data_IF_696559064968
#
_entry.id   IF_696559064968
#
_cell.length_a   1.000
_cell.length_b   1.000
_cell.length_c   1.000
_cell.angle_alpha   90.00
_cell.angle_beta   90.00
_cell.angle_gamma   90.00
#
_symmetry.space_group_name_H-M   'P 1'
#
loop_
_entity.id
_entity.type
_entity.pdbx_description
1 polymer ?
#
# COMPACT_ATOMS: atom_id res chain seq x y z
N UNK A 1 16.55 45.75 -11.25
CA UNK A 1 17.99 45.48 -12.16
C UNK A 1 19.00 45.20 -11.34
N UNK A 2 19.23 45.16 -9.89
CA UNK A 2 20.00 44.66 -8.66
C UNK A 2 20.29 43.29 -8.82
N UNK A 3 18.93 42.41 -9.19
CA UNK A 3 19.60 40.98 -8.77
C UNK A 3 19.59 40.03 -10.23
N UNK A 4 19.47 40.89 -10.86
CA UNK A 4 19.95 40.00 -12.62
C UNK A 4 21.66 40.10 -12.84
N UNK A 5 22.14 41.05 -12.10
CA UNK A 5 23.52 41.08 -11.94
C UNK A 5 24.79 40.26 -10.91
N UNK A 6 23.92 40.24 -9.82
CA UNK A 6 24.01 38.75 -8.79
C UNK A 6 24.20 37.56 -8.85
N UNK A 7 22.97 37.67 -10.03
CA UNK A 7 22.89 36.08 -10.70
C UNK A 7 23.47 35.45 -11.82
N UNK A 8 24.31 36.77 -12.47
CA UNK A 8 24.80 36.52 -13.42
C UNK A 8 26.60 36.15 -13.20
N UNK A 9 26.89 36.87 -11.55
CA UNK A 9 28.42 36.94 -11.55
C UNK A 9 27.98 35.59 -10.42
N UNK A 10 27.13 34.85 -10.32
CA UNK A 10 27.15 33.77 -9.37
C UNK A 10 27.59 32.41 -10.39
N UNK A 11 27.01 32.32 -11.60
CA UNK A 11 26.99 32.02 -12.57
C UNK A 11 28.02 31.94 -13.28
N UNK A 12 29.18 32.84 -13.20
CA UNK A 12 30.05 33.13 -13.61
C UNK A 12 31.26 32.45 -12.88
N UNK A 13 30.84 33.01 -11.62
CA UNK A 13 31.94 32.21 -10.26
C UNK A 13 31.57 30.65 -10.37
N UNK A 14 30.52 29.98 -10.43
CA UNK A 14 30.21 28.92 -10.51
C UNK A 14 30.84 28.18 -11.71
N UNK A 15 30.74 28.80 -13.24
CA UNK A 15 31.69 28.34 -14.44
C UNK A 15 33.20 28.37 -14.17
N UNK A 16 33.94 29.21 -13.47
CA UNK A 16 35.20 29.20 -12.97
C UNK A 16 35.89 28.28 -11.97
N UNK A 17 34.94 28.21 -10.97
CA UNK A 17 34.86 26.53 -9.91
C UNK A 17 34.84 25.75 -10.56
N UNK A 18 34.54 25.24 -11.55
CA UNK A 18 33.98 24.15 -12.25
C UNK A 18 35.39 23.71 -13.34
N UNK A 19 35.85 24.86 -14.16
CA UNK A 19 36.91 24.49 -14.80
C UNK A 19 38.10 24.21 -14.24
N UNK A 20 38.71 25.21 -12.78
CA UNK A 20 39.65 24.59 -11.76
C UNK A 20 39.60 22.83 -11.47
N UNK A 21 38.33 22.39 -11.40
CA UNK A 21 38.34 20.42 -11.26
C UNK A 21 38.83 19.80 -12.27
N UNK A 22 38.36 20.07 -14.01
CA UNK A 22 38.87 19.79 -14.59
C UNK A 22 40.14 19.67 -15.17
N UNK A 23 41.22 20.83 -14.86
CA UNK A 23 42.48 20.45 -15.27
C UNK A 23 43.30 19.14 -14.55
N UNK A 24 43.47 18.53 -13.71
CA UNK A 24 43.95 17.97 -12.76
C UNK A 24 44.02 16.55 -13.14
N UNK A 25 43.77 16.05 -13.95
CA UNK A 25 43.40 14.47 -14.94
C UNK A 25 43.92 13.59 -16.61
N UNK A 26 44.57 13.40 -16.47
CA UNK A 26 45.13 12.50 -17.55
C UNK A 26 44.42 11.02 -17.54
N UNK A 27 43.83 10.88 -19.01
CA UNK A 27 43.43 9.32 -19.36
C UNK A 27 41.73 9.55 -20.05
N UNK A 28 41.16 9.35 -20.87
CA UNK A 28 40.32 9.75 -21.99
C UNK A 28 39.16 8.42 -21.53
N UNK A 29 37.93 8.56 -20.81
CA UNK A 29 36.77 8.06 -20.82
C UNK A 29 35.83 9.43 -20.88
N UNK A 30 34.36 9.13 -21.38
CA UNK A 30 33.29 9.99 -21.74
C UNK A 30 32.09 9.56 -21.04
N UNK A 31 31.65 10.59 -20.49
CA UNK A 31 30.41 10.84 -19.60
C UNK A 31 30.04 11.97 -19.84
N UNK A 32 27.96 12.09 -20.29
CA UNK A 32 27.03 12.90 -21.05
C UNK A 32 26.49 13.30 -19.86
N UNK A 33 26.06 14.57 -19.68
CA UNK A 33 25.35 15.58 -18.93
C UNK A 33 24.53 16.00 -19.52
N UNK A 34 22.95 15.93 -19.53
CA UNK A 34 21.71 16.89 -20.41
C UNK A 34 20.67 17.13 -19.19
N UNK A 35 20.42 18.19 -20.20
CA UNK A 35 19.14 19.02 -19.39
C UNK A 35 17.87 18.97 -20.49
N UNK A 36 16.97 18.74 -19.15
CA UNK A 36 15.46 18.44 -19.96
C UNK A 36 14.58 19.50 -19.10
N UNK A 37 14.11 20.61 -19.91
CA UNK A 37 13.65 21.56 -18.68
C UNK A 37 14.50 21.88 -17.35
N UNK A 38 12.92 21.61 -16.32
CA UNK A 38 13.83 21.46 -14.82
C UNK A 38 14.58 20.08 -14.29
N UNK A 39 14.27 19.18 -15.45
CA UNK A 39 15.03 18.01 -15.11
C UNK A 39 16.67 17.81 -15.48
N UNK A 40 17.56 17.23 -14.74
CA UNK A 40 18.53 16.98 -15.10
C UNK A 40 18.83 15.18 -15.29
N UNK A 41 19.61 15.01 -16.07
CA UNK A 41 19.83 13.60 -16.75
C UNK A 41 21.05 13.37 -17.05
N UNK A 42 21.93 12.61 -15.98
CA UNK A 42 22.92 11.70 -15.87
C UNK A 42 22.90 11.03 -16.45
N UNK A 43 23.39 10.24 -18.05
CA UNK A 43 24.24 9.68 -18.61
C UNK A 43 25.50 8.69 -19.01
N UNK A 44 25.77 7.58 -17.92
CA UNK A 44 26.66 6.89 -18.14
C UNK A 44 26.61 5.56 -18.41
N UNK A 45 27.94 5.04 -18.92
CA UNK A 45 27.77 3.90 -19.67
C UNK A 45 28.89 3.31 -19.08
N UNK A 46 28.27 1.88 -18.31
CA UNK A 46 29.59 1.11 -17.54
C UNK A 46 30.39 0.20 -18.19
N UNK A 47 31.46 -0.16 -18.74
CA UNK A 47 32.53 -0.49 -19.02
C UNK A 47 31.88 -1.91 -19.81
N UNK A 48 31.44 -3.21 -19.23
CA UNK A 48 30.70 -4.22 -19.14
C UNK A 48 29.59 -4.17 -19.37
N UNK A 49 28.69 -3.19 -19.26
CA UNK A 49 27.09 -3.48 -20.22
C UNK A 49 27.03 -3.09 -21.32
N UNK A 50 26.32 -3.71 -21.74
CA UNK A 50 26.09 -3.26 -23.32
C UNK A 50 24.64 -2.19 -23.19
N UNK A 51 23.77 -1.62 -21.89
CA UNK A 51 22.65 -1.24 -22.04
C UNK A 51 23.31 0.42 -21.22
N UNK A 52 22.58 1.30 -21.71
CA UNK A 52 23.32 2.38 -21.03
C UNK A 52 22.24 2.76 -19.94
N UNK A 53 22.80 3.15 -18.88
CA UNK A 53 21.72 3.94 -17.73
C UNK A 53 21.66 5.22 -17.47
N UNK A 54 20.70 5.85 -16.93
CA UNK A 54 20.41 7.39 -16.69
C UNK A 54 19.40 7.32 -15.25
N UNK A 55 20.66 8.49 -14.72
CA UNK A 55 19.86 9.07 -13.90
C UNK A 55 19.26 10.73 -13.84
N UNK A 56 18.22 10.77 -13.11
CA UNK A 56 17.03 12.22 -13.18
C UNK A 56 17.09 12.48 -12.02
N UNK A 57 17.28 14.27 -11.84
CA UNK A 57 16.99 14.88 -10.96
C UNK A 57 16.15 16.01 -11.10
N UNK A 58 15.26 16.30 -10.24
CA UNK A 58 15.13 17.62 -10.28
C UNK A 58 15.44 18.64 -9.90
N UNK A 59 15.20 20.23 -9.93
CA UNK A 59 15.81 21.38 -9.42
C UNK A 59 15.67 21.47 -7.64
N UNK A 60 14.62 20.84 -6.89
CA UNK A 60 14.92 20.77 -5.32
C UNK A 60 15.68 19.55 -5.01
N UNK A 61 16.82 19.10 -5.56
CA UNK A 61 17.75 18.02 -5.67
C UNK A 61 17.32 16.65 -4.89
N UNK A 62 16.11 16.41 -5.16
CA UNK A 62 15.29 15.27 -4.92
C UNK A 62 15.34 14.44 -5.89
N UNK A 63 15.56 13.04 -5.03
CA UNK A 63 16.36 12.30 -6.85
C UNK A 63 14.64 11.36 -7.08
N UNK A 64 14.21 11.71 -8.11
CA UNK A 64 13.25 10.67 -9.07
C UNK A 64 14.03 9.92 -9.93
N UNK A 65 13.78 8.78 -9.52
CA UNK A 65 13.62 7.73 -9.95
C UNK A 65 15.11 7.16 -10.64
N UNK A 66 15.66 5.63 -10.71
CA UNK A 66 16.15 4.80 -11.75
C UNK A 66 15.53 3.92 -12.66
N UNK A 67 15.43 4.57 -13.65
CA UNK A 67 14.82 4.41 -15.04
C UNK A 67 15.25 3.56 -15.74
N UNK A 68 14.89 2.06 -16.23
CA UNK A 68 15.40 1.56 -17.41
C UNK A 68 14.44 2.17 -18.77
N UNK A 69 15.12 2.98 -19.44
CA UNK A 69 14.92 3.60 -20.78
C UNK A 69 14.58 2.40 -21.74
N UNK A 70 13.16 2.12 -22.22
CA UNK A 70 13.15 1.22 -23.22
C UNK A 70 12.95 1.79 -24.79
N UNK A 71 12.79 1.67 -25.88
CA UNK A 71 12.70 2.27 -27.32
C UNK A 71 11.78 3.39 -27.32
N UNK A 72 10.30 2.94 -26.72
CA UNK A 72 9.26 4.25 -26.78
C UNK A 72 9.41 5.72 -25.92
N UNK A 73 10.46 5.70 -25.01
CA UNK A 73 10.99 6.58 -23.89
C UNK A 73 12.36 7.64 -25.25
N UNK A 74 12.70 6.95 -25.65
CA UNK A 74 13.50 7.75 -27.20
C UNK A 74 12.47 8.67 -28.06
N UNK A 75 11.76 8.14 -28.57
CA UNK A 75 10.63 9.12 -29.34
C UNK A 75 10.61 10.39 -28.55
N UNK A 76 10.26 10.20 -27.32
CA UNK A 76 9.38 11.30 -26.84
C UNK A 76 10.59 12.52 -26.56
N UNK A 77 12.06 11.75 -26.35
CA UNK A 77 13.31 12.48 -26.16
C UNK A 77 13.77 13.18 -27.41
N UNK A 78 13.15 12.75 -28.53
CA UNK A 78 13.51 13.27 -29.86
C UNK A 78 12.69 14.20 -30.26
N UNK A 79 11.34 14.93 -29.84
CA UNK A 79 10.46 15.46 -30.09
C UNK A 79 10.79 17.23 -29.72
N UNK A 80 11.49 17.67 -28.57
CA UNK A 80 11.65 18.41 -27.65
C UNK A 80 12.51 19.21 -27.48
N UNK A 81 13.97 19.06 -27.76
CA UNK A 81 15.16 20.27 -27.73
C UNK A 81 15.95 19.93 -28.38
N UNK A 82 17.07 21.16 -28.24
CA UNK A 82 18.27 21.22 -29.00
C UNK A 82 19.49 20.58 -27.83
N UNK A 83 20.66 20.64 -28.82
CA UNK A 83 21.54 19.79 -28.18
C UNK A 83 22.76 20.15 -28.06
N UNK A 84 23.51 20.90 -27.25
CA UNK A 84 24.80 21.27 -27.02
C UNK A 84 25.69 19.86 -25.91
N UNK A 85 27.03 20.53 -26.32
CA UNK A 85 27.99 18.90 -26.12
C UNK A 85 29.22 18.99 -25.06
N UNK A 86 29.53 18.69 -24.28
CA UNK A 86 30.68 18.85 -22.92
C UNK A 86 31.28 17.53 -22.77
N UNK A 87 32.63 17.51 -22.89
CA UNK A 87 33.28 16.37 -21.87
C UNK A 87 34.29 16.63 -20.87
N UNK A 88 34.23 15.93 -19.57
CA UNK A 88 35.18 15.86 -18.54
C UNK A 88 36.03 14.13 -18.70
N UNK A 89 37.23 14.37 -18.17
CA UNK A 89 38.20 12.97 -17.82
C UNK A 89 38.11 11.65 -16.55
N UNK A 90 38.00 11.07 -16.17
CA UNK A 90 37.91 10.19 -15.25
C UNK A 90 38.88 9.06 -15.49
N UNK A 91 39.98 8.70 -14.08
CA UNK A 91 40.96 7.91 -14.24
C UNK A 91 40.07 6.58 -13.54
N UNK A 92 40.92 5.41 -13.76
CA UNK A 92 40.42 4.13 -13.41
C UNK A 92 39.26 3.67 -12.44
N UNK A 93 39.04 2.57 -12.62
CA UNK A 93 37.24 1.76 -12.54
C UNK A 93 36.87 2.11 -11.25
N UNK A 94 37.91 1.57 -9.67
CA UNK A 94 37.66 1.01 -8.60
C UNK A 94 37.23 2.78 -7.80
N UNK A 95 37.65 4.19 -8.42
CA UNK A 95 37.87 5.02 -7.77
C UNK A 95 36.85 5.70 -8.10
N UNK A 96 36.64 5.74 -9.87
CA UNK A 96 35.55 6.40 -10.65
C UNK A 96 34.38 6.83 -9.95
N UNK A 97 33.66 5.61 -9.43
CA UNK A 97 32.17 5.62 -8.97
C UNK A 97 32.66 6.11 -7.91
N UNK A 98 33.87 6.21 -6.74
CA UNK A 98 33.75 6.53 -4.98
C UNK A 98 34.08 8.29 -5.62
N UNK A 99 34.84 8.51 -6.31
CA UNK A 99 34.87 9.88 -6.63
C UNK A 99 33.84 10.70 -7.39
N UNK A 100 33.48 10.06 -8.24
CA UNK A 100 32.21 10.46 -8.80
C UNK A 100 30.98 10.62 -7.72
N UNK A 101 31.17 9.92 -6.82
CA UNK A 101 30.13 10.32 -5.93
C UNK A 101 30.55 11.19 -4.40
N UNK A 102 31.68 11.27 -4.45
CA UNK A 102 32.69 12.32 -3.39
C UNK A 102 32.62 13.75 -4.32
N UNK A 103 32.21 13.77 -5.57
CA UNK A 103 32.17 14.60 -6.39
C UNK A 103 31.03 15.56 -6.40
N UNK A 104 30.31 14.88 -6.40
CA UNK A 104 28.42 15.22 -6.41
C UNK A 104 28.42 15.83 -4.62
N UNK A 105 29.03 15.02 -3.36
CA UNK A 105 28.56 15.18 -2.65
C UNK A 105 29.75 16.87 -1.86
N UNK A 106 30.64 16.67 -2.21
CA UNK A 106 31.57 18.18 -1.95
C UNK A 106 30.92 19.30 -3.04
N UNK A 107 30.17 19.01 -4.28
CA UNK A 107 29.72 20.10 -4.63
C UNK A 107 28.15 20.55 -4.21
N UNK A 108 27.62 19.96 -3.92
CA UNK A 108 26.14 19.93 -3.43
C UNK A 108 26.26 20.32 -2.01
N UNK A 109 27.80 20.43 -1.27
CA UNK A 109 27.39 20.43 0.07
C UNK A 109 26.52 19.42 1.04
N UNK A 110 26.52 18.47 0.52
CA UNK A 110 25.26 18.02 1.28
C UNK A 110 25.85 16.12 1.29
N UNK A 111 25.86 15.63 2.37
CA UNK A 111 26.47 14.44 2.43
C UNK A 111 25.45 13.22 1.26
N UNK A 112 26.10 12.36 0.73
CA UNK A 112 25.55 11.56 -0.28
C UNK A 112 25.18 10.56 0.79
N UNK A 113 23.65 10.95 1.39
CA UNK A 113 23.18 9.92 1.65
C UNK A 113 22.95 8.55 0.70
N UNK A 114 23.22 7.43 0.86
CA UNK A 114 23.14 6.43 -0.06
C UNK A 114 21.27 6.31 0.64
N UNK A 115 20.00 6.48 -0.34
CA UNK A 115 18.74 6.37 -0.06
C UNK A 115 19.08 4.92 -0.83
N UNK A 116 19.13 4.19 0.07
CA UNK A 116 18.68 2.80 0.19
C UNK A 116 17.50 3.06 0.62
N UNK A 117 16.22 3.10 -0.14
CA UNK A 117 14.90 4.04 -0.23
C UNK A 117 14.69 3.80 1.31
N UNK A 118 14.09 4.92 1.40
CA UNK A 118 13.28 5.74 2.77
C UNK A 118 12.18 4.49 3.19
N UNK A 119 12.06 3.30 2.82
CA UNK A 119 11.63 2.61 3.69
C UNK A 119 10.97 2.49 4.75
N UNK A 120 9.62 2.92 5.25
CA UNK A 120 9.23 3.37 6.44
C UNK A 120 9.90 1.95 7.53
N UNK A 121 9.94 2.84 8.72
CA UNK A 121 10.40 0.86 9.04
C UNK A 121 9.02 0.02 8.96
N UNK A 122 9.40 -1.08 9.23
CA UNK A 122 9.01 -2.37 9.19
C UNK A 122 8.14 -2.35 10.59
N UNK A 123 7.08 -2.18 10.61
CA UNK A 123 5.87 -2.48 12.44
C UNK A 123 5.95 -3.92 11.68
N UNK A 124 5.64 -4.76 12.90
CA UNK A 124 5.21 -6.13 13.11
C UNK A 124 4.22 -6.33 14.17
N UNK A 125 3.06 -7.23 13.78
CA UNK A 125 2.29 -7.06 14.83
C UNK A 125 2.06 -8.73 14.89
N UNK A 126 1.55 -9.12 15.81
CA UNK A 126 1.47 -11.06 16.06
C UNK A 126 -0.11 -10.99 15.62
N UNK A 127 -1.21 -10.20 15.60
CA UNK A 127 -2.72 -10.20 15.01
C UNK A 127 -2.95 -9.17 14.67
N UNK A 128 -4.02 -9.56 12.89
CA UNK A 128 -4.47 -8.84 12.24
C UNK A 128 -5.91 -9.02 12.43
N UNK A 129 -6.41 -7.84 12.78
CA UNK A 129 -7.95 -7.36 12.67
C UNK A 129 -8.53 -6.99 11.43
N UNK A 130 -8.69 -7.97 10.68
CA UNK A 130 -9.72 -7.27 9.24
C UNK A 130 -10.98 -6.76 9.89
N UNK A 131 -11.38 -5.63 9.57
CA UNK A 131 -12.46 -4.94 10.14
C UNK A 131 -13.55 -3.96 9.04
N UNK A 132 -14.30 -4.58 8.31
CA UNK A 132 -15.53 -4.21 7.30
C UNK A 132 -14.60 -4.06 5.87
N UNK A 133 -15.60 -4.17 5.00
CA UNK A 133 -15.37 -4.34 3.36
C UNK A 133 -14.03 -4.74 2.90
N UNK A 134 -14.34 -6.36 3.19
CA UNK A 134 -13.52 -7.30 3.30
C UNK A 134 -12.49 -7.90 2.42
N UNK A 135 -13.72 -8.24 1.68
CA UNK A 135 -13.22 -9.42 -0.03
C UNK A 135 -11.39 -8.80 -0.51
N UNK A 136 -11.62 -7.56 -0.34
CA UNK A 136 -10.19 -6.70 -1.08
C UNK A 136 -9.67 -6.81 -0.19
N UNK A 137 -9.66 -6.72 0.87
CA UNK A 137 -8.52 -6.16 2.52
C UNK A 137 -7.64 -7.68 2.51
N UNK A 138 -9.05 -8.87 2.88
CA UNK A 138 -8.52 -10.06 2.87
C UNK A 138 -7.91 -10.64 1.61
N UNK A 139 -7.79 -9.93 0.17
CA UNK A 139 -7.52 -10.91 -0.25
C UNK A 139 -6.19 -10.06 -0.83
N UNK A 140 -5.64 -8.75 -0.58
CA UNK A 140 -4.29 -8.16 -0.88
C UNK A 140 -3.66 -8.62 0.42
N UNK A 141 -4.39 -8.55 1.44
CA UNK A 141 -3.28 -8.99 2.24
C UNK A 141 -2.91 -10.55 2.47
N UNK A 142 -3.79 -11.63 1.89
CA UNK A 142 -3.25 -12.92 1.21
C UNK A 142 -2.27 -12.98 0.16
N UNK A 143 -2.60 -12.33 -0.47
CA UNK A 143 -1.11 -11.97 -1.73
C UNK A 143 0.16 -11.25 -1.62
N UNK A 144 0.17 -10.47 -0.29
CA UNK A 144 1.20 -10.15 0.16
C UNK A 144 2.18 -10.90 1.28
N UNK A 145 1.61 -11.53 1.67
CA UNK A 145 1.76 -12.05 3.23
C UNK A 145 2.25 -13.86 2.86
N UNK A 146 1.20 -14.33 1.82
CA UNK A 146 0.77 -15.49 1.49
C UNK A 146 0.26 -16.70 2.50
N UNK A 147 -0.32 -16.18 3.50
CA UNK A 147 -1.28 -16.72 4.44
C UNK A 147 -2.79 -15.20 4.90
N UNK A 148 -3.77 -16.13 5.25
CA UNK A 148 -5.28 -15.41 5.67
C UNK A 148 -5.28 -16.09 7.01
N UNK A 149 -5.18 -15.16 8.07
CA UNK A 149 -5.49 -15.49 9.27
C UNK A 149 -7.64 -15.36 9.13
N UNK A 150 -7.93 -16.37 9.51
CA UNK A 150 -9.82 -16.28 9.43
C UNK A 150 -10.26 -15.43 10.67
N UNK A 151 -10.07 -14.30 11.00
CA UNK A 151 -11.05 -13.24 11.66
C UNK A 151 -12.49 -13.18 11.68
N UNK A 152 -13.36 -12.39 12.09
CA UNK A 152 -14.45 -12.39 12.37
C UNK A 152 -15.21 -11.57 11.16
N UNK A 153 -14.60 -10.56 10.84
CA UNK A 153 -14.92 -9.24 10.29
C UNK A 153 -14.63 -9.66 8.58
N UNK A 154 -13.33 -11.05 8.43
CA UNK A 154 -13.08 -11.03 7.15
C UNK A 154 -13.85 -12.20 6.52
N UNK A 155 -14.87 -12.33 7.13
CA UNK A 155 -16.15 -13.53 6.84
C UNK A 155 -17.46 -12.46 6.83
N UNK A 156 -17.55 -11.41 7.78
CA UNK A 156 -18.65 -10.50 7.95
C UNK A 156 -18.46 -9.65 6.65
N UNK A 157 -20.18 -9.00 5.72
CA UNK A 157 -20.18 -7.92 5.35
C UNK A 157 -20.67 -6.46 6.60
N UNK A 158 -20.13 -5.54 6.46
CA UNK A 158 -20.09 -4.67 7.61
C UNK A 158 -21.11 -3.59 7.38
N UNK A 159 -21.25 -3.21 5.90
CA UNK A 159 -21.60 -2.10 4.95
C UNK A 159 -20.31 -0.64 5.44
N UNK A 160 -20.78 -0.17 6.38
CA UNK A 160 -20.01 0.88 6.24
C UNK A 160 -19.29 1.13 8.09
N UNK A 161 -18.30 1.64 8.27
CA UNK A 161 -17.42 2.06 9.50
C UNK A 161 -18.76 2.27 10.39
N UNK A 162 -19.85 2.80 10.53
CA UNK A 162 -20.75 3.19 11.09
C UNK A 162 -21.11 1.48 11.75
N UNK A 163 -21.92 0.87 11.12
CA UNK A 163 -22.13 -0.44 10.80
C UNK A 163 -21.20 -1.32 11.78
N UNK A 164 -20.23 -1.58 11.21
CA UNK A 164 -19.22 -1.85 11.85
C UNK A 164 -19.08 -1.57 13.79
N UNK A 165 -18.76 -0.48 13.89
CA UNK A 165 -18.87 0.11 15.60
C UNK A 165 -19.89 -0.55 16.09
N UNK A 166 -21.14 -0.51 15.09
CA UNK A 166 -22.70 -0.82 16.19
C UNK A 166 -22.77 -1.86 16.46
N UNK A 167 -22.16 -3.19 15.31
CA UNK A 167 -21.81 -4.23 15.55
C UNK A 167 -21.11 -4.84 17.01
N UNK A 168 -19.95 -4.01 16.93
CA UNK A 168 -18.93 -4.21 17.94
C UNK A 168 -19.61 -3.77 19.29
N UNK A 169 -20.41 -3.06 19.42
CA UNK A 169 -21.38 -3.19 20.59
C UNK A 169 -21.75 -3.97 21.36
N UNK A 170 -22.27 -4.63 20.43
CA UNK A 170 -23.55 -5.88 20.78
C UNK A 170 -22.73 -6.95 19.82
N UNK A 171 -21.77 -6.88 20.14
CA UNK A 171 -20.53 -8.09 19.33
C UNK A 171 -21.26 -9.60 19.84
N UNK A 172 -21.38 -9.93 20.61
CA UNK A 172 -22.02 -11.23 21.71
C UNK A 172 -23.34 -11.51 20.63
N UNK A 173 -24.35 -10.81 20.08
CA UNK A 173 -25.41 -11.18 19.19
C UNK A 173 -25.33 -10.93 17.79
N UNK A 174 -24.37 -10.59 17.30
CA UNK A 174 -24.05 -10.96 15.77
C UNK A 174 -23.74 -12.01 15.56
N UNK A 175 -24.81 -12.84 14.32
CA UNK A 175 -25.39 -14.19 14.23
C UNK A 175 -25.80 -15.15 15.34
N UNK A 176 -26.10 -14.44 16.43
CA UNK A 176 -26.53 -15.55 17.41
C UNK A 176 -28.09 -15.85 17.18
N UNK A 177 -28.82 -14.69 16.84
CA UNK A 177 -30.24 -14.74 16.96
C UNK A 177 -30.66 -15.72 15.58
N UNK A 178 -31.83 -14.55 14.95
CA UNK A 178 -32.26 -15.00 13.46
C UNK A 178 -32.01 -14.40 12.27
N UNK A 179 -31.85 -15.28 11.59
CA UNK A 179 -31.29 -15.32 10.05
C UNK A 179 -32.03 -15.37 8.54
N UNK A 180 -32.26 -14.87 7.70
CA UNK A 180 -32.74 -14.80 6.78
C UNK A 180 -31.84 -14.81 5.38
N UNK A 181 -32.10 -15.01 3.92
CA UNK A 181 -31.43 -15.00 3.26
C UNK A 181 -30.95 -13.46 3.02
N UNK A 182 -30.14 -13.12 2.39
CA UNK A 182 -29.84 -11.69 1.88
C UNK A 182 -30.59 -11.52 0.77
N UNK A 183 -31.60 -10.99 0.43
CA UNK A 183 -32.25 -10.37 -0.96
C UNK A 183 -31.32 -9.95 -1.59
N UNK A 184 -29.88 -8.73 -1.28
CA UNK A 184 -28.90 -8.56 -1.92
C UNK A 184 -27.68 -8.71 -2.23
N UNK A 185 -27.46 -10.15 -1.97
CA UNK A 185 -26.42 -11.19 -2.36
C UNK A 185 -26.79 -12.28 -2.40
N UNK A 186 -27.14 -13.07 -3.20
CA UNK A 186 -27.90 -14.61 -3.73
C UNK A 186 -26.65 -15.50 -2.61
N UNK A 187 -25.77 -15.54 -2.27
CA UNK A 187 -24.71 -16.70 -1.51
C UNK A 187 -24.41 -16.19 0.17
N UNK A 188 -25.61 -15.63 0.53
CA UNK A 188 -25.51 -14.92 2.27
C UNK A 188 -26.36 -14.72 2.88
N UNK A 189 -26.22 -15.24 3.95
CA UNK A 189 -27.40 -15.16 5.01
C UNK A 189 -27.22 -14.05 5.87
N UNK A 190 -28.07 -12.95 6.37
CA UNK A 190 -28.34 -11.84 6.85
C UNK A 190 -28.90 -12.35 8.10
N UNK A 191 -27.95 -11.50 9.05
CA UNK A 191 -28.27 -11.87 10.57
C UNK A 191 -29.66 -10.04 10.75
N UNK A 192 -30.29 -10.53 11.10
CA UNK A 192 -32.16 -10.39 11.37
C UNK A 192 -31.68 -8.65 11.94
N UNK A 193 -30.75 -8.80 13.54
CA UNK A 193 -30.81 -7.98 14.20
C UNK A 193 -29.89 -6.89 14.25
N UNK A 194 -28.76 -7.38 13.20
CA UNK A 194 -27.89 -6.17 13.33
C UNK A 194 -27.60 -5.82 11.87
N UNK A 195 -28.21 -6.03 10.42
CA UNK A 195 -28.71 -6.35 9.39
C UNK A 195 -26.82 -6.54 8.68
N UNK A 196 -26.44 -7.51 9.58
CA UNK A 196 -24.57 -7.95 8.97
C UNK A 196 -25.06 -8.71 7.95
N UNK A 197 -24.08 -9.41 7.13
CA UNK A 197 -24.05 -10.24 5.93
C UNK A 197 -23.11 -11.36 6.59
N UNK A 198 -23.30 -12.48 6.19
CA UNK A 198 -21.98 -13.59 5.58
C UNK A 198 -22.71 -14.47 4.96
N UNK A 199 -21.43 -14.91 4.53
CA UNK A 199 -21.21 -16.17 2.95
C UNK A 199 -22.14 -17.30 3.87
N UNK A 200 -22.50 -17.73 2.84
CA UNK A 200 -23.20 -19.34 3.32
C UNK A 200 -22.02 -20.33 2.12
N UNK A 201 -21.60 -21.48 2.92
CA UNK A 201 -20.51 -22.62 2.42
C UNK A 201 -21.44 -23.04 0.77
N UNK A 202 -22.52 -23.01 1.07
CA UNK A 202 -23.37 -22.99 -0.54
C UNK A 202 -23.14 -21.54 -1.53
N UNK A 203 -22.87 -22.15 -2.76
CA UNK A 203 -22.97 -21.33 -4.01
C UNK A 203 -24.24 -21.66 -4.23
N UNK A 204 -25.60 -20.31 -4.42
CA UNK A 204 -26.75 -19.82 -4.69
C UNK A 204 -26.71 -19.74 -6.37
N UNK A 205 -25.71 -19.46 -7.05
CA UNK A 205 -25.90 -19.68 -8.35
C UNK A 205 -26.16 -21.09 -8.73
N UNK A 206 -25.27 -21.87 -8.14
CA UNK A 206 -25.52 -23.97 -8.63
C UNK A 206 -26.38 -24.30 -8.05
N UNK A 207 -26.92 -23.86 -6.82
CA UNK A 207 -28.10 -24.46 -6.59
C UNK A 207 -29.18 -23.80 -6.30
N UNK A 208 -29.37 -22.77 -6.79
CA UNK A 208 -30.56 -21.74 -7.09
C UNK A 208 -31.51 -22.35 -8.57
N UNK A 209 -30.91 -23.06 -9.28
CA UNK A 209 -31.17 -23.56 -10.36
C UNK A 209 -31.24 -25.37 -10.25
N UNK A 210 -31.45 -25.71 -9.07
CA UNK A 210 -31.48 -27.13 -9.38
C UNK A 210 -32.61 -27.18 -7.54
N UNK A 211 -33.39 -27.43 -7.96
CA UNK A 211 -34.66 -27.45 -6.75
C UNK A 211 -34.65 -28.78 -5.98
N UNK A 212 -33.45 -28.87 -5.15
CA UNK A 212 -33.07 -29.60 -5.00
C UNK A 212 -33.13 -28.95 -2.76
N UNK A 213 -32.76 -27.88 -2.45
CA UNK A 213 -32.71 -27.42 -1.06
C UNK A 213 -34.00 -27.79 -0.35
N UNK A 214 -33.82 -28.49 0.86
CA UNK A 214 -34.71 -28.59 1.43
C UNK A 214 -34.62 -27.19 2.94
N UNK A 215 -36.10 -27.66 3.52
CA UNK A 215 -35.83 -26.38 4.85
C UNK A 215 -35.09 -26.90 5.62
N UNK A 216 -34.46 -28.63 6.13
CA UNK A 216 -33.72 -29.05 6.75
C UNK A 216 -32.42 -28.60 5.99
N UNK A 217 -31.94 -28.60 5.48
CA UNK A 217 -30.55 -28.27 4.12
C UNK A 217 -29.83 -27.08 4.75
N UNK A 218 -31.12 -25.76 4.67
CA UNK A 218 -31.13 -24.59 5.20
C UNK A 218 -30.67 -24.80 6.91
N UNK A 219 -31.85 -24.94 7.43
CA UNK A 219 -31.72 -24.87 8.47
C UNK A 219 -30.24 -25.88 9.33
N UNK A 220 -29.43 -26.47 8.88
CA UNK A 220 -28.39 -26.99 8.87
C UNK A 220 -27.06 -26.03 8.63
N UNK A 221 -27.35 -25.64 7.55
CA UNK A 221 -26.57 -24.22 6.82
C UNK A 221 -26.66 -22.97 8.15
N UNK A 222 -27.49 -22.76 8.84
CA UNK A 222 -27.89 -21.79 9.69
C UNK A 222 -27.40 -22.12 10.91
N UNK A 223 -27.58 -23.66 11.02
CA UNK A 223 -26.90 -23.77 12.62
C UNK A 223 -25.01 -23.77 12.26
N UNK A 224 -24.76 -24.60 11.40
CA UNK A 224 -22.85 -23.95 10.66
C UNK A 224 -22.80 -22.33 10.73
N UNK A 225 -23.07 -22.24 10.32
CA UNK A 225 -22.93 -20.49 9.94
C UNK A 225 -22.49 -19.89 11.67
N UNK A 226 -23.52 -20.05 12.11
CA UNK A 226 -24.19 -19.64 13.56
C UNK A 226 -22.21 -20.74 14.54
N UNK A 227 -22.76 -21.54 14.22
CA UNK A 227 -21.00 -22.16 15.07
C UNK A 227 -19.87 -21.53 14.51
N UNK A 228 -19.58 -21.08 13.24
CA UNK A 228 -18.52 -20.66 12.76
C UNK A 228 -18.22 -19.32 12.78
N UNK A 229 -19.72 -18.59 13.31
CA UNK A 229 -19.44 -17.15 13.72
C UNK A 229 -19.13 -16.96 15.28
N UNK A 230 -19.81 -17.97 15.97
CA UNK A 230 -19.20 -18.15 17.93
C UNK A 230 -18.11 -18.17 17.77
N UNK A 231 -17.77 -19.13 16.83
CA UNK A 231 -15.96 -19.39 16.91
C UNK A 231 -15.19 -18.28 16.22
N UNK A 232 -15.26 -17.46 15.28
CA UNK A 232 -14.66 -16.29 15.25
C UNK A 232 -14.69 -14.94 16.15
N UNK A 233 -15.61 -15.32 16.93
CA UNK A 233 -15.91 -13.88 17.57
C UNK A 233 -15.14 -14.57 19.13
N UNK A 234 -15.13 -16.02 19.71
CA UNK A 234 -14.53 -15.91 20.79
C UNK A 234 -12.88 -15.63 20.47
N UNK A 235 -12.62 -15.92 19.32
CA UNK A 235 -11.21 -16.29 18.25
C UNK A 235 -10.70 -14.27 18.31
N UNK A 236 -11.76 -13.69 17.74
CA UNK A 236 -11.56 -12.09 17.69
C UNK A 236 -11.59 -11.06 19.36
N UNK A 237 -12.40 -11.50 20.24
CA UNK A 237 -11.71 -11.85 21.85
C UNK A 237 -10.74 -11.64 22.13
N UNK A 238 -10.09 -13.30 22.08
CA UNK A 238 -8.54 -13.59 22.20
C UNK A 238 -7.85 -12.87 21.76
N UNK A 239 -7.35 -12.17 20.25
CA UNK A 239 -6.89 -11.53 19.91
C UNK A 239 -6.54 -10.34 20.65
N UNK A 240 -7.87 -9.75 20.67
CA UNK A 240 -8.08 -8.26 21.22
C UNK A 240 -7.31 -8.25 22.24
N UNK A 241 -7.43 -9.41 23.44
CA UNK A 241 -7.38 -9.20 24.31
C UNK A 241 -6.03 -9.93 24.80
N UNK A 242 -5.19 -10.68 24.36
CA UNK A 242 -4.11 -11.08 25.04
C UNK A 242 -3.03 -10.31 24.93
N UNK A 243 -3.05 -8.97 24.80
CA UNK A 243 -2.07 -8.25 24.69
C UNK A 243 -1.00 -7.96 23.69
N UNK A 244 -0.91 -8.79 23.18
CA UNK A 244 -0.07 -9.08 22.09
C UNK A 244 -0.46 -8.13 21.46
N UNK A 245 0.87 -7.30 20.00
CA UNK A 245 0.42 -6.31 19.42
C UNK A 245 -0.32 -6.40 18.11
N UNK A 246 -1.47 -6.19 17.64
CA UNK A 246 -2.27 -5.95 16.89
C UNK A 246 -2.51 -4.64 16.16
N UNK A 247 -2.63 -5.12 15.00
CA UNK A 247 -3.50 -4.52 14.26
C UNK A 247 -4.93 -4.59 13.38
N UNK A 248 -5.70 -3.53 14.21
CA UNK A 248 -7.03 -3.66 13.24
C UNK A 248 -6.66 -2.75 12.05
N UNK A 249 -7.37 -3.23 11.16
CA UNK A 249 -7.34 -3.32 9.45
C UNK A 249 -8.58 -2.48 9.04
N UNK A 250 -9.02 -0.88 9.00
CA UNK A 250 -10.40 -0.76 8.43
C UNK A 250 -10.09 -0.03 7.00
N UNK A 251 -11.29 -0.62 5.88
CA UNK A 251 -11.06 0.03 4.64
C UNK A 251 -12.18 1.58 4.92
N UNK A 252 -11.94 2.75 4.74
CA UNK A 252 -12.41 3.56 5.10
C UNK A 252 -13.80 4.04 3.63
N UNK A 253 -14.57 4.02 3.19
CA UNK A 253 -15.26 4.33 2.07
C UNK A 253 -15.07 6.15 1.62
N UNK A 254 -15.11 6.30 0.48
CA UNK A 254 -15.11 7.81 -0.06
C UNK A 254 -15.81 9.22 1.00
N UNK A 255 -17.38 8.68 1.29
CA UNK A 255 -18.96 9.15 1.65
C UNK A 255 -18.53 8.64 3.51
N UNK A 256 -17.37 8.62 3.88
CA UNK A 256 -17.12 8.13 5.35
C UNK A 256 -15.57 8.72 5.37
N UNK A 257 -14.97 9.24 4.80
CA UNK A 257 -13.62 10.11 5.07
C UNK A 257 -13.71 11.56 5.49
N UNK A 258 -15.03 11.84 4.88
CA UNK A 258 -15.16 13.48 5.92
C UNK A 258 -15.71 13.40 7.35
N UNK A 259 -15.93 11.91 7.74
CA UNK A 259 -16.21 12.06 9.38
C UNK A 259 -15.04 11.01 10.01
N UNK A 260 -14.01 10.56 9.19
CA UNK A 260 -12.54 9.44 9.39
C UNK A 260 -12.05 9.90 11.04
N UNK A 261 -12.05 11.33 11.16
CA UNK A 261 -11.46 11.08 12.33
C UNK A 261 -12.25 10.66 13.53
N UNK A 262 -13.55 11.29 13.62
CA UNK A 262 -14.14 10.81 14.53
C UNK A 262 -14.97 9.18 14.47
N UNK A 263 -15.06 8.88 13.34
CA UNK A 263 -15.09 7.08 12.94
C UNK A 263 -14.21 6.50 13.74
N UNK A 264 -12.51 6.98 13.32
CA UNK A 264 -11.96 6.23 13.91
C UNK A 264 -11.43 6.27 15.48
N UNK A 265 -12.29 7.49 15.96
CA UNK A 265 -12.52 7.22 17.60
C UNK A 265 -13.06 6.77 18.15
N UNK A 266 -14.43 6.51 17.61
CA UNK A 266 -15.62 5.67 17.63
C UNK A 266 -15.12 4.23 17.65
N UNK A 267 -14.19 3.65 16.84
CA UNK A 267 -13.90 2.55 16.67
C UNK A 267 -12.80 2.07 17.57
N UNK A 268 -11.80 3.15 18.00
CA UNK A 268 -10.83 3.14 19.09
C UNK A 268 -11.42 2.66 20.44
N UNK A 269 -12.01 3.49 21.33
CA UNK A 269 -13.09 3.23 21.93
C UNK A 269 -13.96 2.40 22.16
N UNK A 270 -14.11 1.63 21.04
CA UNK A 270 -15.31 0.43 21.28
C UNK A 270 -14.23 -0.30 21.94
N UNK A 271 -13.11 -0.33 20.69
CA UNK A 271 -12.28 -1.87 20.54
C UNK A 271 -11.32 -1.83 21.89
N UNK A 272 -11.44 -0.37 22.69
CA UNK A 272 -10.64 -0.07 24.10
C UNK A 272 -12.18 -1.26 25.21
N UNK A 273 -13.06 -0.69 25.00
CA UNK A 273 -14.05 -0.85 25.60
C UNK A 273 -14.22 -2.54 25.91
N UNK A 274 -14.21 -3.30 24.43
CA UNK A 274 -14.24 -4.82 24.00
C UNK A 274 -13.01 -5.06 25.07
N UNK A 275 -12.06 -4.53 25.74
CA UNK A 275 -10.80 -5.26 26.54
C UNK A 275 -9.49 -5.53 25.25
N UNK A 276 -9.05 -4.65 24.46
CA UNK A 276 -8.31 -3.97 23.75
C UNK A 276 -7.31 -3.30 24.39
N UNK A 277 -5.64 -3.93 24.39
CA UNK A 277 -4.63 -3.59 25.28
C UNK A 277 -3.74 -3.03 24.42
N UNK A 278 -3.31 -3.55 23.18
CA UNK A 278 -2.09 -3.43 22.95
C UNK A 278 -2.55 -3.50 20.93
N UNK A 279 -3.43 -2.61 20.49
CA UNK A 279 -3.62 -2.50 19.03
C UNK A 279 -3.20 -0.99 18.88
N UNK A 280 -3.43 -0.36 17.07
CA UNK A 280 -2.86 0.38 16.67
C UNK A 280 -4.16 0.20 15.04
N UNK A 281 -4.68 1.11 14.87
CA UNK A 281 -5.39 1.03 13.61
C UNK A 281 -4.99 1.53 12.44
N UNK A 282 -5.14 0.67 11.29
CA UNK A 282 -4.66 1.25 9.85
C UNK A 282 -5.99 1.43 9.36
N UNK A 283 -6.12 2.45 8.53
CA UNK A 283 -7.19 3.22 8.17
C UNK A 283 -6.80 3.29 6.71
N UNK A 284 -7.47 2.97 5.86
CA UNK A 284 -6.90 2.55 4.19
C UNK A 284 -8.00 3.46 3.33
N UNK A 285 -8.07 4.53 2.80
CA UNK A 285 -8.79 5.27 2.39
C UNK A 285 -8.08 5.75 0.71
N UNK A 286 -8.62 6.05 -0.26
CA UNK A 286 -8.65 6.66 -1.73
C UNK A 286 -7.55 7.61 -1.45
N UNK A 287 -6.67 7.77 -2.04
CA UNK A 287 -6.10 9.51 -2.08
C UNK A 287 -6.30 10.40 -2.00
N UNK A 288 -7.60 10.36 -2.80
CA UNK A 288 -8.51 12.09 -3.51
C UNK A 288 -9.00 12.10 -1.66
N UNK A 289 -9.41 11.12 -1.34
CA UNK A 289 -10.61 10.90 0.36
C UNK A 289 -9.37 11.40 1.27
N UNK A 290 -8.20 11.52 1.48
CA UNK A 290 -7.35 11.48 2.30
C UNK A 290 -7.86 12.71 2.94
N UNK A 291 -7.91 14.04 2.41
CA UNK A 291 -7.95 15.21 2.73
C UNK A 291 -8.90 15.64 4.19
N UNK A 292 -9.58 14.52 4.21
CA UNK A 292 -10.14 14.82 5.71
C UNK A 292 -9.70 14.20 6.58
N UNK A 293 -8.69 13.40 6.92
CA UNK A 293 -8.05 12.97 7.65
C UNK A 293 -6.92 14.07 8.39
N UNK A 294 -6.75 13.47 10.03
CA UNK A 294 -5.67 13.91 10.66
C UNK A 294 -4.17 13.23 10.13
N UNK A 295 -3.24 14.32 9.61
CA UNK A 295 -2.00 13.69 9.23
C UNK A 295 -1.41 12.67 10.12
N UNK A 296 -1.56 12.53 11.78
CA UNK A 296 -0.50 11.96 12.20
C UNK A 296 -1.78 11.80 13.68
N UNK A 297 -2.00 10.73 14.23
CA UNK A 297 -2.62 10.31 15.37
C UNK A 297 -1.75 9.25 16.28
N UNK A 298 -1.10 9.49 17.33
CA UNK A 298 -0.84 8.43 18.05
C UNK A 298 -1.50 7.07 18.09
N UNK A 299 -1.48 6.31 17.61
CA UNK A 299 -2.00 4.87 17.13
C UNK A 299 -2.76 4.32 16.52
N UNK A 300 -2.50 5.55 15.53
CA UNK A 300 -3.48 5.35 13.96
C UNK A 300 -2.77 5.41 13.03
N UNK A 301 -2.79 4.69 11.90
CA UNK A 301 -1.96 4.63 10.77
C UNK A 301 -3.15 5.01 9.78
N UNK A 302 -2.71 6.37 8.94
CA UNK A 302 -3.38 6.27 7.62
C UNK A 302 -2.70 6.25 6.34
N UNK A 303 -3.20 5.35 5.22
CA UNK A 303 -2.64 5.19 4.15
C UNK A 303 -3.57 5.30 3.16
N UNK A 304 -2.79 5.38 1.81
CA UNK A 304 -4.26 5.43 0.87
C UNK A 304 -3.44 4.51 -0.44
N UNK A 305 -4.98 4.41 -1.28
CA UNK A 305 -4.33 3.70 -2.46
C UNK A 305 -5.21 4.79 -3.34
N UNK A 306 -4.22 4.34 -5.06
CA UNK A 306 -5.28 5.43 -5.59
C UNK A 306 -6.54 4.90 -6.23
N UNK A 307 -6.92 3.56 -5.64
CA UNK A 307 -8.22 3.31 -6.36
C UNK A 307 -8.67 1.77 -5.49
N UNK A 308 -9.71 1.35 -4.90
CA UNK A 308 -10.15 -0.03 -4.39
C UNK A 308 -10.85 -0.94 -6.09
N UNK A 309 -10.48 -1.98 -5.91
CA UNK A 309 -11.70 -2.97 -6.59
C UNK A 309 -12.76 -2.98 -6.16
N UNK A 310 -13.76 -2.56 -7.22
CA UNK A 310 -15.45 -2.41 -7.19
C UNK A 310 -15.68 -4.07 -6.63
N UNK A 311 -16.47 -3.94 -5.81
CA UNK A 311 -17.12 -4.77 -4.67
C UNK A 311 -17.15 -6.05 -5.37
N UNK A 312 -18.58 -6.32 -6.18
CA UNK A 312 -18.42 -7.44 -7.13
C UNK A 312 -17.00 -8.43 -7.81
N UNK A 313 -15.86 -7.23 -7.69
CA UNK A 313 -14.42 -7.93 -7.92
C UNK A 313 -13.59 -7.36 -6.93
N UNK A 314 -13.89 -7.85 -6.04
CA UNK A 314 -12.99 -7.75 -5.07
C UNK A 314 -11.60 -8.21 -4.55
N UNK A 315 -11.64 -9.64 -5.49
CA UNK A 315 -10.51 -10.67 -5.85
C UNK A 315 -10.07 -10.71 -7.30
N UNK A 316 -9.99 -9.70 -7.77
CA UNK A 316 -9.02 -9.12 -9.11
C UNK A 316 -8.23 -8.58 -9.06
N UNK A 317 -7.06 -8.91 -9.25
CA UNK A 317 -5.79 -8.06 -9.36
C UNK A 317 -6.28 -7.15 -10.50
N UNK A 318 -7.09 -6.97 -11.37
CA UNK A 318 -6.49 -5.63 -12.66
C UNK A 318 -7.06 -4.24 -12.11
N UNK A 319 -8.27 -4.36 -11.02
CA UNK A 319 -8.93 -3.24 -11.01
C UNK A 319 -9.17 -2.35 -9.98
N UNK A 320 -7.88 -2.82 -9.39
CA UNK A 320 -7.48 -1.85 -7.54
C UNK A 320 -6.05 -1.74 -7.91
N UNK A 321 -5.96 -0.65 -6.71
CA UNK A 321 -3.93 -0.41 -6.48
C UNK A 321 -3.24 -1.25 -5.89
N UNK A 322 -2.87 -2.49 -7.00
CA UNK A 322 -2.14 -3.75 -6.21
C UNK A 322 -0.48 -2.52 -5.96
N UNK A 323 -0.32 -2.02 -6.16
CA UNK A 323 1.40 -1.49 -6.09
C UNK A 323 1.03 -0.79 -4.32
N UNK A 324 0.11 0.03 -4.14
CA UNK A 324 -0.39 0.62 -2.55
C UNK A 324 -0.26 0.07 -2.03
N UNK A 325 -1.40 -1.34 -2.05
CA UNK A 325 -1.24 -2.30 -1.46
C UNK A 325 -0.32 -2.81 -1.05
N UNK A 326 0.66 -3.08 -1.65
CA UNK A 326 1.64 -3.89 -1.87
C UNK A 326 2.59 -2.78 -0.66
N UNK A 327 2.99 -1.60 -1.59
CA UNK A 327 3.53 -0.56 -0.26
C UNK A 327 3.27 -0.30 1.51
N UNK A 328 1.76 -0.71 1.38
CA UNK A 328 0.79 -0.73 2.33
C UNK A 328 1.71 -1.95 3.63
N UNK A 329 1.70 -3.31 2.78
CA UNK A 329 1.82 -4.65 3.64
C UNK A 329 3.28 -4.84 3.46
N UNK A 330 3.88 -3.99 2.66
CA UNK A 330 5.26 -3.84 3.57
C UNK A 330 5.80 -3.11 4.49
N UNK A 331 5.02 -1.94 5.00
CA UNK A 331 5.42 -1.41 5.70
C UNK A 331 4.65 -2.22 7.43
N UNK A 332 3.32 -2.65 6.97
CA UNK A 332 2.62 -3.33 8.08
C UNK A 332 2.68 -4.80 7.94
N UNK A 333 3.88 -6.04 8.36
CA UNK A 333 3.88 -7.03 8.46
C UNK A 333 3.87 -7.89 9.50
N UNK A 334 3.43 -9.15 9.40
CA UNK A 334 3.38 -10.07 10.65
C UNK A 334 4.52 -10.76 11.18
N UNK A 335 4.10 -10.71 12.68
CA UNK A 335 5.41 -11.22 13.13
C UNK A 335 5.61 -12.47 13.08
N UNK A 336 4.61 -13.61 12.78
CA UNK A 336 4.61 -15.01 12.37
C UNK A 336 4.04 -14.90 11.06
N UNK A 337 3.94 -16.07 10.09
CA UNK A 337 3.69 -15.78 9.21
C UNK A 337 3.07 -17.61 9.63
N UNK A 338 1.86 -17.42 8.99
CA UNK A 338 0.57 -18.96 9.23
C UNK A 338 1.09 -19.60 8.53
N UNK A 339 0.87 -20.92 8.59
CA UNK A 339 1.38 -22.01 7.15
C UNK A 339 -0.41 -22.09 6.88
N UNK A 340 -0.27 -22.13 5.65
CA UNK A 340 -2.04 -22.06 4.63
C UNK A 340 -1.71 -23.48 4.54
N UNK A 341 -2.91 -24.02 4.76
CA UNK A 341 -3.65 -25.79 4.91
C UNK A 341 -4.27 -25.74 3.89
N UNK A 342 -5.67 -24.31 3.11
CA UNK A 342 -6.22 -23.96 2.75
C UNK A 342 -6.14 -23.69 1.82
N UNK A 343 -6.70 -23.71 0.46
CA UNK A 343 -7.32 -23.17 -0.66
C UNK A 343 -7.99 -22.48 -1.00
N UNK A 344 -8.12 -20.59 -0.95
CA UNK A 344 -8.93 -20.44 -1.17
C UNK A 344 -9.76 -19.95 -2.19
N UNK A 345 -11.13 -19.45 -2.56
CA UNK A 345 -12.18 -19.39 -3.68
C UNK A 345 -11.04 -18.60 -4.11
N UNK A 346 -10.12 -18.07 -3.91
CA UNK A 346 -9.40 -16.79 -5.01
C UNK A 346 -8.39 -17.35 -5.44
N UNK A 347 -7.65 -18.63 -5.35
CA UNK A 347 -6.84 -19.36 -6.26
C UNK A 347 -7.12 -20.16 -6.91
N UNK A 348 -8.05 -20.61 -6.78
CA UNK A 348 -9.05 -21.26 -8.15
C UNK A 348 -9.57 -20.15 -10.05
N UNK A 349 -9.26 -18.65 -9.27
CA UNK A 349 -9.73 -18.51 -10.52
C UNK A 349 -8.06 -17.68 -11.19
N UNK A 350 -7.40 -17.90 -10.62
CA UNK A 350 -5.71 -17.45 -11.71
C UNK A 350 -4.84 -18.39 -11.67
N UNK A 351 -5.03 -19.50 -12.22
CA UNK A 351 -4.34 -20.73 -13.12
C UNK A 351 -4.95 -20.15 -14.91
#
# INVERSE_FOLDING_TARGET
MGDLLAEEDRRELEAREWEKVVAGGGGHRKANVRLFGDIRLLRFKLSKEPKKRFLAFHPDETPVWTLRFGRAAWAIVRQHGEIKEWQLPIASEANALVRAKLAVSRVLQAPVIFLRGLTRPRKKFSHFLLLGCNCELAYRFLRANGFLDSTFFAWVGTGDCKGLVNALRCFDEVFAGEMSFDPTASDMFMDAKTGMSAHSRYNSKLDRESSARTASDVEAEKAELRSRMAHLREKFYRQLRDGEPTLAVVKMRPEECSEGDERLKALDAQLREMGGRNFSILAVCRKADAVHFPKEHPGYYLRTVSSYNPEWKAATEQFGDRAGWTVIWREFAPLKKLVQHKTYKFDAEGR
#
